data_IF_637970516288
#
_entry.id   IF_637970516288
#
_cell.length_a   1.000
_cell.length_b   1.000
_cell.length_c   1.000
_cell.angle_alpha   90.00
_cell.angle_beta   90.00
_cell.angle_gamma   90.00
#
_symmetry.space_group_name_H-M   'P 1'
#
loop_
_entity.id
_entity.type
_entity.pdbx_description
1 polymer ?
#
# COMPACT_ATOMS: atom_id res chain seq x y z
N UNK A 1 -22.61 0.61 8.78
CA UNK A 1 -23.22 -0.27 9.48
C UNK A 1 -22.34 -1.30 10.65
N UNK A 2 -22.72 -1.30 11.39
CA UNK A 2 -22.75 -2.54 12.65
C UNK A 2 -23.05 -3.18 12.95
N UNK A 3 -22.79 -4.55 13.32
CA UNK A 3 -23.54 -5.81 14.08
C UNK A 3 -23.53 -6.04 15.21
N UNK A 4 -24.24 -6.48 16.26
CA UNK A 4 -23.65 -6.70 17.14
C UNK A 4 -22.04 -8.02 17.73
N UNK A 5 -22.11 -8.44 16.81
CA UNK A 5 -21.09 -9.56 16.78
C UNK A 5 -19.58 -9.12 15.63
N UNK A 6 -19.61 -7.35 15.76
CA UNK A 6 -18.62 -6.44 14.96
C UNK A 6 -18.33 -6.76 13.72
N UNK A 7 -19.20 -7.74 12.83
CA UNK A 7 -19.71 -7.13 11.41
C UNK A 7 -20.14 -5.91 10.69
N UNK A 8 -19.03 -5.19 9.86
CA UNK A 8 -19.42 -3.82 9.52
C UNK A 8 -19.52 -3.87 8.25
N UNK A 9 -19.92 -2.69 7.25
CA UNK A 9 -20.02 -2.48 5.98
C UNK A 9 -20.02 -0.66 6.24
N UNK A 10 -18.86 -0.35 5.47
CA UNK A 10 -18.96 1.17 5.43
C UNK A 10 -18.42 1.91 4.28
N UNK A 11 -18.52 3.33 3.70
CA UNK A 11 -18.26 4.24 2.75
C UNK A 11 -16.41 4.06 2.69
N UNK A 12 -15.89 4.12 1.42
CA UNK A 12 -14.72 3.74 1.65
C UNK A 12 -13.71 4.72 2.91
N UNK A 13 -14.60 6.04 3.49
CA UNK A 13 -13.69 6.67 3.85
C UNK A 13 -14.66 6.62 5.32
N UNK A 14 -15.77 5.69 5.41
CA UNK A 14 -16.35 5.84 6.80
C UNK A 14 -15.63 4.71 8.23
N UNK A 15 -14.58 4.36 7.85
CA UNK A 15 -13.75 3.93 9.05
C UNK A 15 -12.21 4.73 9.65
N UNK A 16 -12.08 6.00 9.18
CA UNK A 16 -11.36 6.22 9.16
C UNK A 16 -10.86 7.16 10.96
N UNK A 17 -12.05 7.01 10.96
CA UNK A 17 -12.30 8.01 12.62
C UNK A 17 -12.93 6.97 13.27
N UNK A 18 -12.79 5.31 13.35
CA UNK A 18 -13.29 4.60 14.21
C UNK A 18 -12.06 3.61 14.13
N UNK A 19 -11.71 3.51 15.54
CA UNK A 19 -10.66 2.78 16.54
C UNK A 19 -11.22 1.62 17.21
N UNK A 20 -10.92 0.57 17.54
CA UNK A 20 -11.09 -0.56 18.41
C UNK A 20 -10.11 -0.08 19.86
N UNK A 21 -10.75 -0.61 20.87
CA UNK A 21 -10.16 0.07 22.01
C UNK A 21 -10.38 -1.53 23.24
N UNK A 22 -9.25 -2.13 23.29
CA UNK A 22 -9.64 -3.33 24.29
C UNK A 22 -9.58 -2.89 25.34
N UNK A 23 -10.76 -3.15 26.54
CA UNK A 23 -11.14 -2.99 27.87
C UNK A 23 -9.93 -2.64 28.97
N UNK A 24 -9.07 -3.18 28.63
CA UNK A 24 -7.54 -3.68 29.49
C UNK A 24 -6.42 -2.60 29.07
N UNK A 25 -6.87 -1.67 27.85
CA UNK A 25 -5.53 -0.90 27.14
C UNK A 25 -6.13 0.12 27.01
N UNK A 26 -5.08 1.57 26.76
CA UNK A 26 -5.62 2.84 25.53
C UNK A 26 -4.97 2.89 24.02
N UNK A 27 -4.66 1.57 24.05
CA UNK A 27 -4.22 1.28 22.48
C UNK A 27 -4.82 1.14 21.65
N UNK A 28 -5.35 1.69 20.89
CA UNK A 28 -6.19 2.12 19.80
C UNK A 28 -5.74 1.23 18.27
N UNK A 29 -6.53 0.49 17.17
CA UNK A 29 -6.51 -0.33 16.27
C UNK A 29 -7.37 0.47 15.57
N UNK A 30 -6.94 0.34 14.11
CA UNK A 30 -7.71 1.10 13.15
C UNK A 30 -8.53 -0.26 12.44
N UNK A 31 -10.19 0.06 12.29
CA UNK A 31 -10.84 -0.83 11.69
C UNK A 31 -9.91 -1.30 10.39
N UNK A 32 -9.14 -1.33 9.69
CA UNK A 32 -8.33 -2.00 8.74
C UNK A 32 -7.95 -3.30 9.02
N UNK A 33 -7.23 -3.04 10.23
CA UNK A 33 -6.26 -4.19 11.40
C UNK A 33 -7.18 -5.58 11.05
N UNK A 34 -8.27 -5.62 10.79
CA UNK A 34 -9.50 -6.37 10.69
C UNK A 34 -10.34 -7.01 10.18
N UNK A 35 -10.22 -5.92 9.05
CA UNK A 35 -11.34 -5.62 7.23
C UNK A 35 -11.39 -7.40 6.95
N UNK A 36 -9.98 -8.17 6.67
CA UNK A 36 -10.55 -9.17 6.79
C UNK A 36 -11.53 -10.41 7.28
N UNK A 37 -11.78 -9.99 8.70
CA UNK A 37 -13.04 -10.99 9.16
C UNK A 37 -14.20 -10.48 9.26
N UNK A 38 -14.13 -8.87 9.46
CA UNK A 38 -14.81 -8.39 10.18
C UNK A 38 -15.71 -7.44 8.96
N UNK A 39 -15.61 -7.25 8.27
CA UNK A 39 -15.98 -6.21 6.82
C UNK A 39 -16.54 -6.53 5.65
N UNK A 40 -17.98 -7.35 6.06
CA UNK A 40 -18.48 -8.30 5.10
C UNK A 40 -19.58 -7.76 4.78
N UNK A 41 -19.79 -6.97 3.85
CA UNK A 41 -21.04 -6.26 3.29
C UNK A 41 -22.34 -7.29 2.97
N UNK A 42 -21.62 -8.57 2.12
CA UNK A 42 -22.56 -9.38 1.84
C UNK A 42 -23.14 -10.54 3.66
N UNK A 43 -23.04 -10.07 4.53
CA UNK A 43 -23.69 -10.65 5.77
C UNK A 43 -24.75 -9.58 6.15
N UNK A 44 -23.70 -8.00 6.11
CA UNK A 44 -24.60 -7.42 6.40
C UNK A 44 -25.86 -7.09 5.53
N UNK A 45 -25.83 -7.24 4.08
CA UNK A 45 -27.08 -7.39 3.42
C UNK A 45 -27.92 -8.34 3.56
N UNK A 46 -27.54 -9.78 3.89
CA UNK A 46 -28.49 -10.68 3.77
C UNK A 46 -29.04 -10.75 5.41
N UNK A 47 -28.44 -10.20 6.42
CA UNK A 47 -29.36 -9.67 8.18
C UNK A 47 -30.32 -8.06 7.32
N UNK A 48 -30.21 -7.41 7.05
CA UNK A 48 -30.96 -6.15 6.76
C UNK A 48 -31.79 -7.32 5.41
N UNK A 49 -31.93 -8.20 4.55
CA UNK A 49 -32.59 -8.72 3.96
C UNK A 49 -33.47 -9.68 5.01
N UNK A 50 -33.71 -9.78 6.08
CA UNK A 50 -34.13 -10.97 7.21
C UNK A 50 -33.47 -11.82 7.35
N UNK A 51 -32.60 -12.66 7.11
CA UNK A 51 -31.39 -13.57 6.86
C UNK A 51 -30.66 -13.39 8.29
N UNK A 52 -31.33 -13.20 9.80
CA UNK A 52 -30.72 -12.96 11.33
C UNK A 52 -29.75 -13.68 11.39
N UNK A 53 -29.36 -14.92 10.79
CA UNK A 53 -28.04 -16.33 11.02
C UNK A 53 -27.03 -16.19 10.17
N UNK A 54 -27.21 -15.06 8.88
CA UNK A 54 -26.10 -15.28 7.81
C UNK A 54 -25.12 -14.87 9.02
N UNK A 55 -23.83 -15.70 8.92
CA UNK A 55 -22.51 -14.93 9.12
C UNK A 55 -22.32 -15.89 10.72
N UNK A 56 -22.96 -17.01 11.24
CA UNK A 56 -23.12 -17.36 12.44
C UNK A 56 -21.90 -18.53 12.41
N UNK A 57 -21.69 -19.21 13.25
CA UNK A 57 -20.95 -18.01 14.49
C UNK A 57 -20.00 -17.17 14.42
N UNK A 58 -19.47 -15.84 14.82
CA UNK A 58 -19.15 -14.88 14.24
C UNK A 58 -17.44 -15.28 14.63
N UNK A 59 -16.44 -14.80 13.97
CA UNK A 59 -14.98 -14.95 14.26
C UNK A 59 -14.73 -14.09 15.69
N UNK A 60 -14.26 -15.01 16.50
CA UNK A 60 -13.77 -14.27 17.86
C UNK A 60 -12.53 -13.40 17.52
N UNK A 61 -12.88 -12.08 18.14
CA UNK A 61 -12.19 -11.48 18.44
C UNK A 61 -10.96 -11.45 19.11
N UNK A 62 -9.67 -11.38 18.93
CA UNK A 62 -8.16 -11.54 19.08
C UNK A 62 -7.64 -10.02 19.47
N UNK A 63 -7.06 -9.71 20.05
CA UNK A 63 -5.92 -9.09 20.67
C UNK A 63 -4.89 -9.22 19.23
N UNK A 64 -4.75 -8.37 18.47
CA UNK A 64 -3.01 -8.59 17.97
C UNK A 64 -2.17 -7.95 18.39
N UNK A 65 -1.39 -8.84 17.67
CA UNK A 65 0.36 -8.80 18.69
C UNK A 65 0.72 -7.41 18.48
N UNK A 66 1.66 -7.16 19.25
CA UNK A 66 2.24 -5.47 19.92
C UNK A 66 3.75 -6.23 19.33
N UNK A 67 4.43 -4.53 18.82
CA UNK A 67 5.93 -4.63 18.75
C UNK A 67 6.36 -3.23 19.71
N UNK A 68 7.59 -3.90 20.22
CA UNK A 68 8.21 -2.41 20.88
C UNK A 68 9.28 -2.11 20.33
N UNK A 69 9.61 -1.16 19.66
CA UNK A 69 10.78 -0.70 19.20
C UNK A 69 11.20 -0.04 20.02
N UNK A 70 12.50 0.10 20.48
CA UNK A 70 13.37 0.92 21.36
C UNK A 70 13.78 2.25 20.82
N UNK A 71 13.91 2.53 19.66
CA UNK A 71 13.97 3.42 19.09
C UNK A 71 13.17 4.12 17.97
N UNK A 72 11.94 4.21 18.93
CA UNK A 72 10.49 4.53 17.90
C UNK A 72 10.38 6.11 17.96
N UNK A 73 10.01 6.85 17.10
CA UNK A 73 10.26 7.82 16.30
C UNK A 73 11.21 8.44 16.52
N UNK A 74 12.61 7.71 16.82
CA UNK A 74 13.84 8.54 16.46
C UNK A 74 14.36 8.65 15.35
N UNK A 75 16.02 9.75 15.53
CA UNK A 75 16.19 10.20 14.02
C UNK A 75 17.48 9.74 14.73
N UNK A 76 17.81 8.36 13.35
CA UNK A 76 19.42 7.91 13.85
C UNK A 76 20.59 7.88 12.58
N UNK A 77 21.75 8.00 12.43
CA UNK A 77 22.66 8.53 11.45
C UNK A 77 23.51 7.19 11.68
N UNK A 78 24.00 6.70 10.33
CA UNK A 78 24.77 5.53 9.98
C UNK A 78 25.51 5.75 8.83
N UNK A 79 27.26 5.31 8.83
CA UNK A 79 27.96 5.15 7.93
C UNK A 79 27.72 3.42 7.45
N UNK A 80 27.25 2.78 7.81
CA UNK A 80 27.14 1.84 7.00
C UNK A 80 26.09 1.38 6.56
N UNK A 81 25.67 0.25 5.24
CA UNK A 81 24.54 0.03 4.39
C UNK A 81 23.25 -0.24 4.59
N UNK A 82 23.35 -0.67 6.62
CA UNK A 82 22.50 -1.45 7.21
C UNK A 82 22.10 -0.73 8.65
N UNK A 83 20.98 -1.13 9.19
CA UNK A 83 20.65 -0.75 10.00
C UNK A 83 20.52 -1.54 10.97
N UNK A 84 20.78 -2.05 12.06
CA UNK A 84 21.10 -2.98 13.38
C UNK A 84 19.30 -2.51 14.37
N UNK A 85 18.68 -3.27 13.85
CA UNK A 85 17.04 -2.70 14.20
C UNK A 85 16.54 -3.99 15.45
N UNK A 86 16.46 -3.36 16.73
CA UNK A 86 16.20 -4.22 17.25
C UNK A 86 14.65 -4.14 17.90
N UNK A 87 13.98 -5.21 17.97
CA UNK A 87 12.56 -5.66 18.14
C UNK A 87 12.24 -6.05 19.36
N UNK A 88 11.21 -5.97 19.90
CA UNK A 88 10.41 -7.21 21.09
C UNK A 88 8.76 -7.20 20.44
N UNK A 89 8.78 -8.51 20.40
CA UNK A 89 7.51 -8.55 19.72
C UNK A 89 6.98 -9.62 20.99
N UNK A 90 5.04 -9.42 21.00
CA UNK A 90 4.56 -9.98 22.13
C UNK A 90 2.82 -10.53 21.30
N UNK A 91 2.75 -11.66 21.90
CA UNK A 91 0.73 -11.57 21.13
C UNK A 91 0.37 -12.81 22.38
N UNK A 92 -0.69 -12.07 22.79
CA UNK A 92 -1.56 -13.48 24.13
C UNK A 92 -1.35 -14.55 23.07
N UNK A 93 -1.86 -15.09 21.70
CA UNK A 93 -1.73 -16.76 21.47
C UNK A 93 -0.40 -16.93 20.58
N UNK A 94 0.59 -16.41 19.59
CA UNK A 94 1.44 -16.16 18.84
C UNK A 94 1.40 -15.08 18.38
N UNK A 95 2.89 -14.35 18.19
CA UNK A 95 3.42 -13.58 17.11
C UNK A 95 3.50 -14.92 15.68
N UNK A 96 3.04 -14.58 14.66
CA UNK A 96 3.10 -15.58 13.03
C UNK A 96 4.52 -15.13 12.60
N UNK A 97 4.55 -13.77 12.07
CA UNK A 97 5.54 -12.86 11.60
C UNK A 97 5.90 -11.40 11.56
N UNK A 98 7.10 -10.90 11.41
CA UNK A 98 7.49 -9.56 11.40
C UNK A 98 7.38 -9.08 10.36
N UNK A 99 7.18 -7.87 9.59
CA UNK A 99 7.64 -7.64 8.11
C UNK A 99 8.09 -6.26 8.74
N UNK A 100 8.99 -6.26 7.89
CA UNK A 100 10.21 -4.81 8.06
C UNK A 100 9.50 -3.81 6.73
N UNK A 101 9.55 -2.56 6.85
CA UNK A 101 9.56 -1.68 5.56
C UNK A 101 10.79 -0.95 5.69
N UNK A 102 11.02 -0.91 4.33
CA UNK A 102 11.90 0.53 4.33
C UNK A 102 11.52 1.27 3.15
N UNK A 103 10.76 2.55 4.37
CA UNK A 103 10.44 3.86 2.90
C UNK A 103 8.94 3.33 1.70
N UNK A 104 7.89 2.61 2.92
CA UNK A 104 6.99 1.77 2.80
C UNK A 104 6.91 0.48 1.77
N UNK A 105 8.52 0.26 1.24
CA UNK A 105 8.82 -0.96 0.45
C UNK A 105 8.58 -2.02 1.67
N UNK A 106 8.68 -3.20 1.26
CA UNK A 106 8.59 -4.44 2.01
C UNK A 106 10.57 -4.78 1.79
N UNK A 107 11.08 -4.94 3.13
CA UNK A 107 12.36 -5.13 3.42
C UNK A 107 13.17 -6.90 3.35
N UNK A 108 12.25 -6.89 4.72
CA UNK A 108 12.29 -8.55 5.74
C UNK A 108 11.61 -8.85 5.93
N UNK A 109 10.96 -10.32 6.10
CA UNK A 109 10.09 -11.17 6.64
C UNK A 109 10.39 -11.70 7.32
N UNK A 110 10.25 -12.04 8.90
CA UNK A 110 11.15 -12.65 9.46
C UNK A 110 9.90 -13.70 10.52
N UNK A 111 9.82 -15.28 10.34
CA UNK A 111 9.44 -15.87 10.89
C UNK A 111 9.70 -15.69 12.49
N UNK A 112 8.42 -15.45 13.40
CA UNK A 112 8.60 -15.32 15.03
C UNK A 112 7.65 -16.52 15.72
N UNK A 113 6.56 -16.98 15.37
CA UNK A 113 6.32 -18.51 15.97
C UNK A 113 6.04 -18.73 16.92
N UNK A 114 5.89 -17.34 18.06
CA UNK A 114 6.26 -17.41 19.22
C UNK A 114 5.27 -16.85 19.86
N UNK A 115 4.74 -16.66 21.19
CA UNK A 115 4.38 -15.53 21.77
C UNK A 115 4.77 -14.46 22.43
N UNK A 116 6.45 -14.54 22.64
CA UNK A 116 7.49 -12.80 22.43
C UNK A 116 8.62 -13.48 22.04
N UNK A 117 9.41 -12.71 21.42
CA UNK A 117 10.72 -12.86 20.52
C UNK A 117 11.53 -11.85 20.45
N UNK A 118 12.47 -11.47 21.19
CA UNK A 118 13.75 -10.56 21.09
C UNK A 118 13.90 -10.53 19.16
N UNK A 119 14.68 -9.79 18.52
CA UNK A 119 14.57 -9.67 17.37
C UNK A 119 15.94 -8.84 17.18
N UNK A 120 16.96 -9.03 16.80
CA UNK A 120 17.92 -8.14 15.98
C UNK A 120 18.31 -8.84 14.80
N UNK A 121 17.97 -7.21 13.83
CA UNK A 121 17.49 -7.71 12.67
C UNK A 121 18.44 -6.75 11.78
N UNK A 122 19.20 -6.92 10.43
CA UNK A 122 19.82 -6.14 9.80
C UNK A 122 19.51 -6.14 8.72
N UNK A 123 18.93 -4.42 8.58
CA UNK A 123 18.13 -3.79 7.89
C UNK A 123 19.16 -3.28 6.72
N UNK A 124 18.94 -3.46 5.39
CA UNK A 124 19.48 -2.92 4.09
C UNK A 124 19.00 -1.50 4.31
N UNK A 125 19.79 -0.42 4.16
CA UNK A 125 19.13 1.09 3.71
C UNK A 125 19.70 1.18 2.62
N UNK A 126 18.85 2.14 1.60
CA UNK A 126 19.01 3.24 0.18
C UNK A 126 20.05 4.01 1.35
N UNK A 127 20.26 4.64 -0.22
CA UNK A 127 21.14 6.37 0.10
C UNK A 127 20.23 7.34 0.72
N UNK A 128 20.55 8.02 1.97
CA UNK A 128 19.95 9.08 2.50
C UNK A 128 18.86 8.81 3.47
N UNK A 129 18.07 9.47 3.27
CA UNK A 129 17.22 8.95 4.08
C UNK A 129 15.94 7.45 4.55
N UNK A 130 15.58 6.98 5.21
CA UNK A 130 15.15 5.49 5.19
C UNK A 130 14.13 5.71 6.65
N UNK A 131 12.89 5.52 5.63
CA UNK A 131 11.56 5.47 6.95
C UNK A 131 11.54 3.60 7.50
N UNK A 132 12.47 3.00 8.40
CA UNK A 132 12.48 1.26 8.99
C UNK A 132 10.80 1.62 9.59
N UNK A 133 9.93 0.81 9.09
CA UNK A 133 8.68 0.44 9.93
C UNK A 133 8.36 -1.02 9.78
N UNK A 134 8.45 -1.14 11.45
CA UNK A 134 8.07 -2.91 11.39
C UNK A 134 6.61 -2.74 12.51
N UNK A 135 5.91 -4.40 11.57
CA UNK A 135 4.87 -4.48 11.47
C UNK A 135 4.84 -6.27 11.94
N UNK A 136 4.00 -6.57 13.14
CA UNK A 136 3.96 -7.87 13.53
C UNK A 136 2.76 -8.39 13.25
N UNK A 137 2.83 -9.16 12.95
CA UNK A 137 1.24 -10.26 12.52
C UNK A 137 0.98 -11.47 13.31
N UNK A 138 -0.27 -11.68 13.69
CA UNK A 138 -1.13 -13.11 13.98
C UNK A 138 -1.33 -14.23 13.00
N UNK A 139 -1.89 -15.20 13.54
CA UNK A 139 -2.05 -16.83 13.02
C UNK A 139 -3.22 -16.19 11.71
N UNK A 140 -3.80 -14.62 12.14
CA UNK A 140 -5.15 -14.46 11.49
C UNK A 140 -5.22 -13.35 10.85
N UNK A 141 -3.50 -13.07 10.66
CA UNK A 141 -2.82 -12.05 10.03
C UNK A 141 -3.88 -10.39 10.59
N UNK A 142 -4.32 -10.39 11.87
CA UNK A 142 -4.24 -9.31 12.86
C UNK A 142 -3.24 -8.90 12.50
N UNK A 143 -2.75 -7.65 12.46
CA UNK A 143 -1.38 -6.40 12.67
C UNK A 143 -1.57 -5.50 13.61
N UNK A 144 0.20 -5.56 14.72
CA UNK A 144 0.13 -4.61 15.30
C UNK A 144 0.38 -3.18 15.14
N UNK A 145 -0.02 -2.53 16.16
CA UNK A 145 0.47 -0.61 15.08
C UNK A 145 1.70 -0.76 14.38
N UNK A 146 1.95 -0.19 13.87
CA UNK A 146 3.21 0.03 13.16
C UNK A 146 4.21 1.07 14.00
N UNK A 147 5.52 0.83 13.86
CA UNK A 147 6.59 1.35 14.79
C UNK A 147 7.39 1.56 13.23
N UNK A 148 8.08 2.80 13.70
CA UNK A 148 9.03 3.50 12.79
C UNK A 148 10.38 4.41 13.64
N UNK A 149 11.22 4.03 13.20
CA UNK A 149 12.54 5.15 12.89
C UNK A 149 13.21 5.32 11.91
N UNK A 150 13.05 6.78 11.63
CA UNK A 150 14.00 7.50 10.85
C UNK A 150 15.59 7.69 10.74
N UNK A 151 16.25 6.60 9.83
CA UNK A 151 17.81 6.43 9.86
C UNK A 151 18.25 7.56 8.63
N UNK A 152 19.22 7.85 8.69
CA UNK A 152 19.93 8.72 7.76
C UNK A 152 21.14 8.02 7.28
N UNK A 153 21.19 7.24 6.20
CA UNK A 153 22.36 6.54 5.79
C UNK A 153 23.66 7.43 5.41
N UNK A 154 24.70 7.87 5.87
CA UNK A 154 25.36 9.02 5.61
C UNK A 154 26.75 7.97 4.61
N UNK A 155 26.60 7.10 3.92
CA UNK A 155 27.37 6.44 2.96
C UNK A 155 27.57 6.51 1.72
N UNK A 156 28.64 7.04 1.52
CA UNK A 156 28.65 7.95 -0.01
C UNK A 156 28.52 6.85 -0.92
N UNK A 157 28.18 6.82 -2.13
CA UNK A 157 28.24 5.75 -3.14
C UNK A 157 27.17 4.67 -3.22
N UNK A 158 26.54 4.72 -2.52
CA UNK A 158 24.84 3.95 -2.60
C UNK A 158 24.05 4.15 -3.51
N UNK A 159 23.86 3.09 -4.69
CA UNK A 159 23.16 3.33 -5.52
C UNK A 159 21.70 3.61 -5.02
N UNK A 160 21.18 5.38 -5.53
CA UNK A 160 20.05 5.75 -5.93
C UNK A 160 18.93 5.13 -6.99
N UNK A 161 17.90 5.09 -5.68
CA UNK A 161 16.50 4.18 -6.90
C UNK A 161 16.83 5.01 -8.12
N UNK A 162 16.06 4.10 -9.38
CA UNK A 162 15.60 4.90 -10.42
C UNK A 162 14.29 4.93 -10.56
N UNK A 163 13.76 5.80 -11.27
CA UNK A 163 12.24 6.53 -11.16
C UNK A 163 12.17 5.97 -12.87
N UNK A 164 10.25 5.30 -12.50
CA UNK A 164 10.00 5.12 -13.95
C UNK A 164 8.57 5.61 -13.89
N UNK A 165 8.37 6.50 -14.43
CA UNK A 165 6.95 7.03 -14.91
C UNK A 165 6.17 7.18 -16.04
N UNK A 166 5.05 6.20 -15.88
CA UNK A 166 4.12 5.64 -16.91
C UNK A 166 2.97 6.71 -17.03
N UNK A 167 2.63 7.35 -17.66
CA UNK A 167 1.75 8.45 -18.34
C UNK A 167 1.23 7.83 -19.18
N UNK A 168 -0.24 8.19 -18.55
CA UNK A 168 -1.54 7.46 -19.90
C UNK A 168 -2.65 8.56 -19.95
N UNK A 169 -2.81 9.31 -21.00
CA UNK A 169 -3.64 10.34 -20.69
C UNK A 169 -3.99 10.09 -21.96
N UNK A 170 -5.97 10.42 -22.24
CA UNK A 170 -6.20 9.85 -23.02
C UNK A 170 -7.65 11.38 -23.22
N UNK A 171 -7.59 12.19 -24.58
CA UNK A 171 -8.51 13.29 -24.46
C UNK A 171 -9.44 12.74 -25.22
N UNK A 172 -8.69 12.09 -26.80
CA UNK A 172 -9.25 12.19 -28.16
C UNK A 172 -9.57 10.85 -27.93
N UNK A 173 -11.31 10.31 -28.33
CA UNK A 173 -11.47 8.60 -28.71
C UNK A 173 -12.06 9.00 -29.96
N UNK A 174 -11.10 8.49 -30.96
CA UNK A 174 -12.05 8.39 -32.62
C UNK A 174 -13.19 7.76 -32.78
N UNK A 175 -13.49 6.35 -32.19
CA UNK A 175 -14.73 5.62 -32.19
C UNK A 175 -15.76 5.88 -31.51
N UNK A 176 -15.89 7.12 -30.25
CA UNK A 176 -16.87 7.78 -29.92
C UNK A 176 -17.38 9.03 -30.32
N UNK A 177 -18.40 9.17 -29.45
CA UNK A 177 -19.21 10.56 -30.20
C UNK A 177 -18.04 11.98 -29.76
N UNK A 178 -18.61 13.22 -30.15
CA UNK A 178 -18.12 14.77 -29.92
C UNK A 178 -18.27 15.00 -28.03
N UNK A 179 -19.14 14.25 -27.72
CA UNK A 179 -19.69 14.65 -25.70
C UNK A 179 -18.62 13.56 -25.19
N UNK A 180 -17.85 13.00 -25.54
CA UNK A 180 -17.23 11.37 -25.02
C UNK A 180 -15.69 12.07 -25.09
N UNK A 181 -15.57 12.90 -25.53
CA UNK A 181 -14.00 13.54 -25.88
C UNK A 181 -13.70 14.78 -24.20
N UNK A 182 -12.73 14.29 -23.81
CA UNK A 182 -12.52 14.91 -22.85
C UNK A 182 -10.92 16.03 -23.67
N UNK A 183 -10.72 17.43 -22.62
CA UNK A 183 -9.84 17.93 -22.94
C UNK A 183 -8.62 17.89 -22.53
N UNK A 184 -8.76 17.70 -21.11
CA UNK A 184 -7.06 17.83 -20.30
C UNK A 184 -6.31 16.64 -20.09
N UNK A 185 -7.08 15.45 -20.05
CA UNK A 185 -5.90 13.97 -19.59
C UNK A 185 -4.84 13.97 -20.64
N UNK A 186 -5.02 14.28 -21.57
CA UNK A 186 -3.27 13.84 -21.86
C UNK A 186 -2.52 15.05 -21.90
N UNK A 187 -2.77 16.24 -21.18
CA UNK A 187 -2.07 17.31 -20.99
C UNK A 187 -1.73 17.39 -19.26
N UNK A 188 -2.67 16.18 -18.65
CA UNK A 188 -2.17 15.77 -17.18
C UNK A 188 -0.85 15.47 -17.59
N UNK A 189 -1.22 13.90 -17.97
CA UNK A 189 -0.35 12.88 -17.70
C UNK A 189 1.07 13.29 -18.40
N UNK A 190 1.32 14.37 -19.40
CA UNK A 190 2.48 15.21 -19.67
C UNK A 190 2.74 16.23 -18.63
N UNK A 191 1.86 16.59 -17.85
CA UNK A 191 2.20 17.27 -16.53
C UNK A 191 3.06 16.59 -15.72
N UNK A 192 2.69 15.41 -15.13
CA UNK A 192 3.14 14.42 -14.64
C UNK A 192 4.24 13.84 -14.72
N UNK A 193 4.75 13.60 -15.82
CA UNK A 193 6.04 13.47 -16.56
C UNK A 193 6.55 14.28 -16.86
N UNK A 194 6.60 15.38 -16.49
CA UNK A 194 7.77 16.47 -16.74
C UNK A 194 8.04 17.02 -15.52
N UNK A 195 7.13 16.66 -14.22
CA UNK A 195 6.93 17.00 -13.06
C UNK A 195 8.16 16.05 -12.37
N UNK A 196 8.08 14.72 -12.19
CA UNK A 196 9.21 13.62 -11.93
C UNK A 196 10.32 13.77 -12.67
N UNK A 197 10.25 14.16 -13.85
CA UNK A 197 11.53 13.81 -14.58
C UNK A 197 12.59 15.04 -13.83
N UNK A 198 12.03 16.08 -13.56
CA UNK A 198 13.10 16.90 -12.40
C UNK A 198 13.67 16.48 -11.51
N UNK A 199 13.40 15.40 -11.06
CA UNK A 199 13.79 14.30 -9.86
C UNK A 199 15.21 13.27 -10.07
N UNK A 200 15.72 13.61 -11.55
CA UNK A 200 17.07 13.18 -11.81
C UNK A 200 17.51 13.62 -11.37
N UNK A 201 19.04 12.65 -10.92
CA UNK A 201 19.94 13.13 -9.98
C UNK A 201 19.86 13.62 -8.50
N UNK A 202 18.57 14.03 -8.18
CA UNK A 202 18.23 14.18 -6.91
C UNK A 202 17.85 13.09 -6.19
N UNK A 203 16.90 12.98 -5.89
CA UNK A 203 16.09 12.14 -4.85
C UNK A 203 16.32 10.36 -5.92
N UNK A 204 16.67 10.38 -7.15
CA UNK A 204 16.21 9.29 -8.07
C UNK A 204 18.29 9.16 -9.04
N UNK A 205 18.81 8.65 -9.48
CA UNK A 205 19.41 8.11 -10.26
C UNK A 205 19.37 8.90 -11.70
N UNK A 206 18.27 7.92 -11.79
CA UNK A 206 17.71 7.87 -13.26
C UNK A 206 16.53 7.99 -13.42
N UNK A 207 15.53 8.98 -14.30
CA UNK A 207 14.37 8.90 -14.50
C UNK A 207 13.92 8.76 -15.78
N UNK A 208 13.20 7.32 -15.84
CA UNK A 208 12.61 7.16 -17.24
C UNK A 208 10.94 7.55 -17.27
N UNK A 209 10.54 8.21 -18.21
CA UNK A 209 8.82 8.32 -18.57
C UNK A 209 9.07 7.97 -19.52
N UNK A 210 7.56 7.65 -19.78
CA UNK A 210 6.68 6.36 -20.80
C UNK A 210 5.30 7.33 -20.62
N UNK A 211 5.47 7.87 -22.13
CA UNK A 211 4.04 8.62 -22.04
C UNK A 211 2.95 7.76 -23.25
N UNK A 212 2.06 7.43 -23.10
CA UNK A 212 1.08 7.39 -24.02
C UNK A 212 -0.21 8.18 -23.91
N UNK A 213 -0.20 8.71 -24.79
CA UNK A 213 -1.63 10.26 -25.25
C UNK A 213 -2.07 9.59 -26.25
N UNK A 214 -3.66 9.59 -26.38
CA UNK A 214 -4.71 10.25 -27.19
C UNK A 214 -4.65 8.61 -28.16
N UNK A 215 -4.12 8.76 -29.31
CA UNK A 215 -4.04 7.56 -30.45
C UNK A 215 -2.82 6.60 -30.14
N UNK A 216 -1.94 7.20 -29.52
CA UNK A 216 -0.84 6.15 -28.95
C UNK A 216 -1.40 5.26 -27.65
N UNK A 217 -2.51 5.65 -27.02
CA UNK A 217 -3.42 4.76 -26.04
C UNK A 217 -3.70 3.51 -26.13
N UNK A 218 -3.18 3.01 -27.03
CA UNK A 218 -4.07 1.39 -27.59
C UNK A 218 -3.88 0.61 -26.32
N UNK A 219 -4.99 -0.36 -26.51
CA UNK A 219 -4.42 -1.74 -25.71
C UNK A 219 -3.37 -2.88 -25.70
N UNK A 220 -2.66 -2.86 -26.41
CA UNK A 220 -1.81 -3.60 -26.99
C UNK A 220 -0.50 -2.51 -26.39
N UNK A 221 -0.20 -0.90 -26.86
CA UNK A 221 0.99 -0.57 -25.71
C UNK A 221 0.69 -0.03 -24.51
N UNK A 222 -0.50 0.23 -23.80
CA UNK A 222 -0.67 -0.19 -22.75
C UNK A 222 0.13 -1.04 -21.91
N UNK A 223 -0.74 -2.38 -22.18
CA UNK A 223 -0.22 -3.41 -22.18
C UNK A 223 1.07 -3.49 -22.19
N UNK A 224 1.89 -3.50 -23.14
CA UNK A 224 3.20 -3.59 -23.25
C UNK A 224 4.27 -2.80 -21.77
N UNK A 225 3.28 -1.36 -21.62
CA UNK A 225 4.32 -0.96 -21.19
C UNK A 225 4.37 -1.25 -19.57
N UNK A 226 3.14 -1.94 -19.42
CA UNK A 226 2.53 -2.08 -17.93
C UNK A 226 3.53 -3.73 -17.75
N UNK A 227 3.85 -4.42 -18.65
CA UNK A 227 4.22 -5.62 -18.38
C UNK A 227 6.01 -5.71 -18.64
N UNK A 228 6.58 -4.46 -19.46
CA UNK A 228 7.71 -3.62 -19.12
C UNK A 228 7.90 -3.35 -17.35
N UNK A 229 7.11 -2.83 -16.43
CA UNK A 229 7.33 -2.83 -15.36
C UNK A 229 7.53 -4.05 -14.38
N UNK A 230 7.57 -5.47 -14.70
CA UNK A 230 7.91 -6.45 -14.52
C UNK A 230 9.43 -6.83 -13.97
N UNK A 231 10.55 -5.80 -15.26
CA UNK A 231 11.96 -5.94 -15.10
C UNK A 231 12.43 -4.89 -14.37
N UNK A 232 11.84 -4.11 -13.60
CA UNK A 232 12.35 -2.88 -12.57
C UNK A 232 13.22 -3.76 -11.51
N UNK A 233 13.89 -2.86 -11.10
CA UNK A 233 14.52 -3.40 -10.13
C UNK A 233 13.83 -3.16 -8.56
N UNK A 234 14.05 -4.27 -7.55
CA UNK A 234 13.05 -4.17 -6.57
C UNK A 234 13.28 -2.74 -5.44
N UNK A 235 14.62 -2.29 -5.41
CA UNK A 235 14.74 -0.82 -5.02
C UNK A 235 14.15 0.39 -5.90
N UNK A 236 14.47 0.25 -6.93
CA UNK A 236 12.87 1.19 -8.23
C UNK A 236 11.92 1.57 -7.98
N UNK A 237 11.59 2.93 -8.15
CA UNK A 237 10.11 3.52 -7.88
C UNK A 237 9.89 3.32 -8.80
N UNK A 238 8.05 2.86 -9.32
CA UNK A 238 7.54 3.01 -10.80
C UNK A 238 6.57 4.04 -10.29
N UNK A 239 5.81 4.90 -10.95
CA UNK A 239 4.33 5.45 -11.08
C UNK A 239 3.82 5.56 -11.93
N UNK A 240 2.48 4.86 -11.54
CA UNK A 240 1.31 4.75 -13.01
C UNK A 240 0.75 6.03 -12.83
N UNK A 241 0.44 7.25 -13.48
CA UNK A 241 -1.03 8.04 -13.57
C UNK A 241 -1.29 7.56 -15.36
N UNK A 242 -2.91 7.49 -14.64
CA UNK A 242 -3.97 7.19 -16.15
C UNK A 242 -5.05 8.14 -15.97
N UNK A 243 -5.35 9.05 -16.80
CA UNK A 243 -6.26 10.54 -17.27
C UNK A 243 -7.06 9.61 -18.44
N UNK A 244 -8.81 9.73 -17.98
CA UNK A 244 -9.41 9.36 -18.98
C UNK A 244 -10.72 8.82 -18.80
N UNK A 245 -11.44 8.60 -19.47
CA UNK A 245 -12.98 7.32 -19.67
C UNK A 245 -12.72 6.70 -18.71
N UNK A 246 -13.74 6.13 -17.54
CA UNK A 246 -13.79 4.76 -16.84
C UNK A 246 -15.27 4.49 -17.06
N UNK A 247 -15.05 3.18 -16.83
CA UNK A 247 -16.55 2.90 -17.44
C UNK A 247 -17.02 1.64 -16.66
N UNK A 248 -18.07 0.87 -16.25
CA UNK A 248 -18.39 -0.04 -15.67
C UNK A 248 -19.24 -1.10 -16.07
N UNK A 249 -18.86 -2.44 -16.17
CA UNK A 249 -19.98 -3.67 -17.13
C UNK A 249 -21.15 -3.91 -15.89
N UNK A 250 -21.95 -4.56 -16.42
CA UNK A 250 -23.13 -5.15 -15.81
C UNK A 250 -23.11 -5.69 -14.51
N UNK A 251 -21.42 -6.59 -14.36
CA UNK A 251 -20.98 -7.37 -13.16
C UNK A 251 -20.38 -5.87 -12.14
N UNK A 252 -20.05 -4.59 -12.78
CA UNK A 252 -19.59 -3.97 -11.31
C UNK A 252 -18.41 -3.63 -11.67
N UNK A 253 -17.72 -4.54 -12.09
CA UNK A 253 -16.14 -4.33 -13.25
C UNK A 253 -16.11 -3.29 -13.47
N UNK A 254 -14.83 -2.33 -13.00
CA UNK A 254 -14.56 -1.01 -13.59
C UNK A 254 -13.62 -1.58 -14.72
N UNK A 255 -13.37 -0.99 -15.75
CA UNK A 255 -12.40 -0.76 -17.19
C UNK A 255 -12.14 1.04 -17.14
N UNK A 256 -10.37 0.88 -17.76
CA UNK A 256 -10.40 2.09 -18.08
C UNK A 256 -10.54 2.47 -19.50
N UNK A 257 -11.63 2.96 -20.18
CA UNK A 257 -11.38 3.01 -21.62
C UNK A 257 -9.88 3.57 -22.18
N UNK A 258 -9.62 2.62 -23.50
CA UNK A 258 -8.59 3.35 -24.24
C UNK A 258 -8.74 4.18 -25.42
N UNK A 259 -7.64 4.90 -26.11
CA UNK A 259 -8.23 5.46 -27.61
C UNK A 259 -8.91 4.70 -28.52
N UNK A 260 -9.02 3.30 -28.46
CA UNK A 260 -10.08 2.67 -29.23
C UNK A 260 -11.38 2.16 -28.76
N UNK A 261 -11.90 3.09 -27.85
CA UNK A 261 -13.35 2.77 -26.77
C UNK A 261 -13.39 1.43 -26.50
#
# INVERSE_FOLDING_TARGET
LTSPDSYYTCSPEGNKLLYWVYPDGMETFSFEQFESLFKRPDIIKARLSGDLNTGKPAPVMTHPPRVIMPDHMDLKETYDKSYSLKLFTSSPKSVKTVRIFVNGKPSLKVSVNGKEKELLLDVPLLSEANRITAVAYDEKDFSSNPKYVDVICKQTGLTKPKLYVFGIGISKYPKLSSSWQLEYAHTDAQAIANVFQNQEGKLFSEVRSSLLTNESATVETITEALDALSAIDENDVAIIFMAGHGVKDTDETFFFLTSEG
#
